data_IF_347790070024
#
_entry.id   IF_347790070024
#
_cell.length_a   1.000
_cell.length_b   1.000
_cell.length_c   1.000
_cell.angle_alpha   90.00
_cell.angle_beta   90.00
_cell.angle_gamma   90.00
#
_symmetry.space_group_name_H-M   'P 1'
#
loop_
_entity.id
_entity.type
_entity.pdbx_description
1 polymer ?
#
# COMPACT_ATOMS: atom_id res chain seq x y z
N UNK A 1 3.47 -13.14 9.35
CA UNK A 1 1.94 -13.73 8.82
C UNK A 1 1.18 -13.33 10.51
N UNK A 2 1.57 -12.60 11.34
CA UNK A 2 0.27 -11.90 12.70
C UNK A 2 1.03 -10.63 12.51
N UNK A 3 1.72 -10.19 12.56
CA UNK A 3 2.02 -9.08 12.34
C UNK A 3 1.13 -7.75 11.18
N UNK A 4 0.87 -8.53 9.90
CA UNK A 4 -0.08 -7.82 8.88
C UNK A 4 -1.55 -7.86 9.62
N UNK A 5 -1.96 -8.61 10.25
CA UNK A 5 -3.51 -8.30 10.80
C UNK A 5 -3.84 -7.60 11.44
N UNK A 6 -2.91 -6.79 12.05
CA UNK A 6 -3.31 -6.16 13.12
C UNK A 6 -3.22 -5.05 12.68
N UNK A 7 -2.06 -4.05 11.68
CA UNK A 7 -2.30 -2.88 10.93
C UNK A 7 -3.73 -2.53 10.30
N UNK A 8 -4.10 -3.87 9.81
CA UNK A 8 -5.67 -3.77 8.68
C UNK A 8 -6.52 -3.56 9.61
N UNK A 9 -6.58 -3.42 11.21
CA UNK A 9 -7.70 -3.13 11.87
C UNK A 9 -8.14 -1.59 11.99
N UNK A 10 -7.36 -0.76 11.78
CA UNK A 10 -7.39 0.58 12.52
C UNK A 10 -7.11 1.83 11.01
N UNK A 11 -7.75 2.03 9.95
CA UNK A 11 -7.53 2.74 8.97
C UNK A 11 -7.26 4.21 9.41
N UNK A 12 -7.93 4.59 9.75
CA UNK A 12 -7.90 6.20 10.20
C UNK A 12 -7.15 6.97 11.13
N UNK A 13 -6.13 6.11 11.13
CA UNK A 13 -4.46 6.05 12.01
C UNK A 13 -3.36 5.43 11.35
N UNK A 14 -3.80 4.68 10.50
CA UNK A 14 -2.47 3.83 10.26
C UNK A 14 -1.25 5.06 9.76
N UNK A 15 -0.29 5.20 10.54
CA UNK A 15 1.35 5.80 10.79
C UNK A 15 1.47 5.85 9.25
N UNK A 16 1.99 6.92 8.64
CA UNK A 16 2.70 6.49 7.21
C UNK A 16 3.32 5.82 7.06
N UNK A 17 4.72 5.67 8.34
CA UNK A 17 5.84 5.18 8.43
C UNK A 17 4.81 3.38 8.52
N UNK A 18 4.34 3.03 9.10
CA UNK A 18 3.44 1.55 9.23
C UNK A 18 3.25 1.10 7.78
N UNK A 19 2.61 2.10 6.90
CA UNK A 19 2.06 1.77 5.66
C UNK A 19 2.96 1.56 4.73
N UNK A 20 4.58 2.26 4.69
CA UNK A 20 5.84 2.67 4.07
C UNK A 20 6.41 1.21 4.50
N UNK A 21 6.61 0.85 5.56
CA UNK A 21 7.37 -0.73 6.49
C UNK A 21 6.16 -1.74 5.70
N UNK A 22 5.05 -2.13 5.92
CA UNK A 22 4.21 -2.79 5.28
C UNK A 22 4.50 -2.72 3.37
N UNK A 23 4.63 -1.87 2.98
CA UNK A 23 5.25 -1.71 1.36
C UNK A 23 6.50 -2.56 1.07
N UNK A 24 7.57 -2.39 2.05
CA UNK A 24 8.92 -2.89 2.10
C UNK A 24 8.65 -4.26 1.94
N UNK A 25 7.56 -4.98 3.20
CA UNK A 25 7.44 -6.15 3.44
C UNK A 25 6.95 -6.70 2.47
N UNK A 26 6.02 -5.87 1.80
CA UNK A 26 4.86 -6.96 0.60
C UNK A 26 6.44 -7.34 -0.41
N UNK A 27 6.67 -6.37 -0.81
CA UNK A 27 7.80 -6.50 -1.81
C UNK A 27 9.00 -7.64 -1.38
N UNK A 28 9.59 -7.50 -0.59
CA UNK A 28 10.37 -8.65 -0.12
C UNK A 28 10.15 -9.94 0.21
N UNK A 29 8.29 -10.50 0.61
CA UNK A 29 7.50 -11.25 0.17
C UNK A 29 7.64 -11.68 -1.12
N UNK A 30 7.49 -11.06 -2.23
CA UNK A 30 6.99 -11.09 -3.51
C UNK A 30 8.65 -12.07 -4.13
N UNK A 31 9.24 -11.03 -3.55
CA UNK A 31 10.45 -10.78 -4.23
C UNK A 31 11.13 -12.94 -3.92
N UNK A 32 11.09 -12.73 -2.52
CA UNK A 32 11.43 -14.14 -2.04
C UNK A 32 10.58 -15.50 -2.76
N UNK A 33 9.39 -15.29 -3.17
CA UNK A 33 8.23 -15.94 -4.02
C UNK A 33 8.42 -15.87 -5.05
N UNK A 34 8.84 -15.07 -5.71
CA UNK A 34 9.26 -15.33 -7.14
C UNK A 34 10.55 -16.08 -7.51
N UNK A 35 11.42 -15.99 -6.22
CA UNK A 35 12.25 -16.86 -6.47
C UNK A 35 12.52 -18.25 -6.87
N UNK A 36 11.82 -18.57 -5.43
CA UNK A 36 11.24 -19.86 -5.12
C UNK A 36 9.50 -20.29 -6.00
N UNK A 37 9.33 -19.81 -7.00
CA UNK A 37 7.86 -20.25 -7.28
C UNK A 37 8.13 -21.62 -8.42
N UNK A 38 9.09 -21.77 -8.94
CA UNK A 38 9.84 -22.89 -9.62
C UNK A 38 9.97 -24.28 -9.20
N UNK A 39 9.95 -24.01 -7.56
CA UNK A 39 9.97 -25.50 -7.16
C UNK A 39 8.82 -25.98 -6.88
N UNK A 40 7.36 -25.24 -7.52
CA UNK A 40 5.99 -25.25 -6.55
C UNK A 40 4.96 -25.22 -7.82
N UNK A 41 3.70 -26.46 -7.78
CA UNK A 41 2.85 -26.23 -8.59
C UNK A 41 2.73 -25.18 -9.08
N UNK A 42 2.39 -24.34 -10.46
CA UNK A 42 1.67 -23.00 -11.00
C UNK A 42 0.80 -23.12 -10.24
N UNK A 43 -0.09 -24.05 -10.42
CA UNK A 43 -1.27 -24.26 -9.46
C UNK A 43 -1.93 -23.50 -8.29
N UNK A 44 -0.38 -23.44 -7.09
CA UNK A 44 -0.73 -22.89 -6.01
C UNK A 44 -0.18 -22.10 -6.04
N UNK A 45 1.04 -21.33 -6.49
CA UNK A 45 1.99 -20.79 -6.42
C UNK A 45 1.40 -19.17 -7.54
N UNK A 46 0.53 -19.38 -8.34
CA UNK A 46 -0.22 -18.44 -9.50
C UNK A 46 -1.54 -17.33 -8.37
N UNK A 47 -2.54 -18.18 -7.81
CA UNK A 47 -3.40 -17.29 -6.86
C UNK A 47 -2.56 -16.44 -5.74
N UNK A 48 -1.55 -17.17 -4.78
CA UNK A 48 -1.28 -16.08 -3.97
C UNK A 48 0.38 -15.14 -4.79
N UNK A 49 0.86 -15.46 -5.78
CA UNK A 49 0.80 -14.29 -6.52
C UNK A 49 0.72 -13.15 -7.02
N UNK A 50 -1.11 -13.04 -7.37
CA UNK A 50 -2.02 -12.57 -8.23
C UNK A 50 -2.77 -11.47 -6.87
N UNK A 51 -2.83 -12.28 -6.01
CA UNK A 51 -3.60 -11.93 -4.52
C UNK A 51 -2.22 -10.80 -4.07
N UNK A 52 -0.97 -11.23 -3.65
CA UNK A 52 -0.09 -10.66 -3.20
C UNK A 52 0.10 -9.17 -4.23
N UNK A 53 0.22 -9.24 -5.36
CA UNK A 53 0.06 -8.11 -6.68
C UNK A 53 -0.97 -7.37 -6.07
N UNK A 54 -2.15 -7.20 -6.12
CA UNK A 54 -3.10 -6.75 -6.12
C UNK A 54 -2.87 -6.28 -3.97
N UNK A 55 -2.44 -6.72 -3.43
CA UNK A 55 -1.98 -5.89 -2.12
C UNK A 55 -0.76 -4.88 -2.07
N UNK A 56 -0.18 -5.15 -3.08
CA UNK A 56 0.83 -4.16 -3.88
C UNK A 56 0.81 -2.99 -4.37
N UNK A 57 -0.02 -3.68 -5.33
CA UNK A 57 -0.65 -2.32 -6.14
C UNK A 57 -1.33 -1.09 -5.33
N UNK A 58 -1.98 -1.37 -4.32
CA UNK A 58 -2.92 -0.85 -2.95
C UNK A 58 -1.61 0.02 -2.67
N UNK A 59 -1.16 -0.93 -2.04
CA UNK A 59 0.23 -0.25 -1.14
C UNK A 59 0.91 0.95 -1.84
N UNK A 60 0.97 0.58 -3.06
CA UNK A 60 1.87 1.78 -3.97
C UNK A 60 0.72 2.88 -3.80
N UNK A 61 -0.06 3.12 -3.99
CA UNK A 61 -1.10 4.42 -4.56
C UNK A 61 -1.37 4.76 -3.03
N UNK A 62 -1.56 4.42 -1.96
CA UNK A 62 -1.46 4.85 -0.70
C UNK A 62 0.11 5.24 -0.59
N UNK A 63 1.28 4.88 -1.24
CA UNK A 63 2.43 5.49 -0.78
C UNK A 63 2.48 6.93 -1.48
N UNK A 64 2.05 6.89 -2.53
CA UNK A 64 2.39 8.00 -3.93
C UNK A 64 1.34 9.22 -2.78
N UNK A 65 0.15 9.03 -2.12
CA UNK A 65 -1.09 10.21 -2.05
C UNK A 65 -0.09 10.69 -0.55
N UNK A 66 0.31 9.70 -0.08
CA UNK A 66 0.98 9.99 1.28
C UNK A 66 2.52 11.01 0.87
N UNK A 67 3.47 10.66 -0.31
CA UNK A 67 4.97 11.19 -1.04
C UNK A 67 4.02 12.69 -1.21
N UNK A 68 3.04 12.63 -1.88
CA UNK A 68 2.41 13.93 -2.55
C UNK A 68 2.05 14.85 -0.95
N UNK A 69 1.15 14.26 -0.32
CA UNK A 69 1.17 14.99 0.69
C UNK A 69 2.17 16.07 1.44
N UNK A 70 3.30 15.38 1.49
CA UNK A 70 4.32 15.80 2.09
C UNK A 70 4.88 16.52 1.04
N UNK A 71 5.50 16.53 -0.30
CA UNK A 71 5.65 17.38 -0.98
C UNK A 71 4.32 18.45 -1.17
N UNK A 72 3.09 18.84 -0.80
CA UNK A 72 2.23 19.78 -1.11
C UNK A 72 2.64 20.86 0.77
N UNK A 73 3.31 19.72 1.72
CA UNK A 73 3.69 20.41 2.91
C UNK A 73 4.68 21.51 2.37
N UNK A 74 5.47 20.90 1.99
CA UNK A 74 6.81 21.44 1.15
C UNK A 74 6.49 22.61 -0.04
N UNK A 75 5.71 22.77 -0.87
CA UNK A 75 5.32 23.69 -1.38
C UNK A 75 4.47 24.88 -0.57
N UNK A 76 3.14 24.37 0.09
CA UNK A 76 3.06 25.70 0.97
C UNK A 76 3.92 26.31 1.74
N UNK A 77 5.16 25.83 2.50
CA UNK A 77 6.04 26.40 3.45
C UNK A 77 7.22 27.28 2.07
N UNK A 78 6.99 27.35 0.84
CA UNK A 78 7.84 28.31 0.14
C UNK A 78 7.08 29.78 -0.44
N UNK A 79 8.02 30.28 0.05
CA UNK A 79 7.66 31.81 -0.24
C UNK A 79 7.16 32.07 -1.92
N UNK A 80 8.19 31.96 -2.70
CA UNK A 80 8.05 31.66 -4.33
C UNK A 80 6.60 31.39 -4.82
N UNK A 81 6.27 29.94 -4.16
CA UNK A 81 4.55 29.83 -3.88
C UNK A 81 3.66 30.45 -3.55
N UNK A 82 3.72 31.55 -2.80
CA UNK A 82 2.85 32.29 -2.07
C UNK A 82 1.38 32.08 -2.54
N UNK A 83 1.73 32.62 -4.63
CA UNK A 83 0.50 33.00 -4.99
C UNK A 83 -0.07 31.61 -5.59
N UNK A 84 0.27 30.59 -5.52
CA UNK A 84 -0.21 29.14 -5.53
C UNK A 84 -1.03 28.05 -4.74
N UNK A 85 -1.22 28.71 -3.51
CA UNK A 85 -1.85 28.34 -2.33
C UNK A 85 -2.98 27.56 -2.35
N UNK A 86 -3.95 28.45 -3.07
CA UNK A 86 -5.38 27.84 -3.56
C UNK A 86 -4.65 26.56 -4.49
N UNK A 87 -4.26 26.41 -5.17
CA UNK A 87 -3.90 25.23 -6.13
C UNK A 87 -3.27 24.13 -5.07
N UNK A 88 -2.32 24.64 -3.96
CA UNK A 88 -2.17 23.44 -3.27
C UNK A 88 -3.22 23.06 -2.37
N UNK A 89 -3.94 23.75 -1.47
CA UNK A 89 -5.09 23.35 -1.05
C UNK A 89 -6.08 22.27 -1.42
N UNK A 90 -6.20 23.09 -2.63
CA UNK A 90 -7.09 22.42 -3.92
C UNK A 90 -6.41 20.31 -3.75
N UNK A 91 -5.35 20.52 -4.49
CA UNK A 91 -4.47 19.55 -4.53
C UNK A 91 -4.64 18.39 -2.96
N UNK A 92 -4.48 19.06 -2.25
CA UNK A 92 -4.49 18.17 -0.97
C UNK A 92 -5.63 17.40 -0.47
N UNK A 93 -6.80 18.60 -0.85
CA UNK A 93 -8.49 18.07 -0.62
C UNK A 93 -8.58 16.79 -1.42
N UNK A 94 -8.31 16.67 -2.71
CA UNK A 94 -7.99 15.68 -3.71
C UNK A 94 -7.80 14.26 -3.32
N UNK A 95 -6.00 14.36 -2.91
CA UNK A 95 -5.16 13.74 -1.94
C UNK A 95 -6.23 12.66 -0.96
N UNK A 96 -6.36 13.50 0.18
CA UNK A 96 -7.35 13.27 1.44
C UNK A 96 -8.61 12.60 1.54
N UNK A 97 -9.01 12.96 -0.19
CA UNK A 97 -10.36 12.24 -0.53
C UNK A 97 -10.24 10.84 -0.97
N UNK A 98 -8.89 10.41 -2.06
CA UNK A 98 -8.66 9.57 -2.39
C UNK A 98 -7.83 8.40 -1.45
N UNK A 99 -7.29 8.84 -0.50
CA UNK A 99 -6.55 8.00 0.31
C UNK A 99 -7.76 7.12 1.43
N UNK A 100 -8.95 7.56 1.43
CA UNK A 100 -10.33 6.98 1.79
C UNK A 100 -10.73 6.02 1.36
N UNK A 101 -10.47 6.04 0.40
CA UNK A 101 -10.67 4.85 -0.89
C UNK A 101 -10.29 4.11 -0.68
N UNK A 102 -8.71 4.26 -0.64
CA UNK A 102 -7.49 3.51 -1.13
C UNK A 102 -7.51 2.59 0.34
N UNK A 103 -7.73 2.84 1.12
CA UNK A 103 -7.15 2.48 2.56
C UNK A 103 -8.48 1.19 2.63
N UNK A 104 -9.95 1.93 1.99
CA UNK A 104 -10.56 0.60 2.02
C UNK A 104 -10.79 -0.34 1.24
N UNK A 105 -9.71 -0.13 -0.29
CA UNK A 105 -9.35 -1.27 -0.96
C UNK A 105 -8.40 -2.24 -0.63
N UNK A 106 -7.05 -1.33 0.50
CA UNK A 106 -6.07 -1.88 1.07
C UNK A 106 -6.80 -3.22 1.94
N UNK A 107 -7.57 -2.80 2.29
CA UNK A 107 -7.93 -3.93 3.36
C UNK A 107 -8.73 -4.85 3.20
N UNK A 108 -9.95 -4.73 1.62
CA UNK A 108 -9.89 -6.31 0.68
C UNK A 108 -8.91 -6.83 0.26
N UNK A 109 -7.90 -5.71 -0.41
CA UNK A 109 -7.04 -6.88 -0.94
C UNK A 109 -6.29 -7.90 0.15
N UNK A 110 -5.82 -7.34 1.51
CA UNK A 110 -5.51 -7.93 2.30
C UNK A 110 -6.44 -8.85 2.87
N UNK A 111 -7.74 -9.26 2.95
CA UNK A 111 -8.42 -9.68 3.27
C UNK A 111 -8.79 -11.22 2.56
N UNK A 112 -8.34 -10.52 0.71
CA UNK A 112 -8.36 -11.59 -0.22
C UNK A 112 -6.62 -12.12 -0.58
N UNK A 113 -6.06 -11.76 -0.07
CA UNK A 113 -4.60 -12.21 0.06
C UNK A 113 -4.66 -13.50 1.25
N UNK A 114 -4.55 -12.98 2.44
CA UNK A 114 -4.86 -13.74 3.41
C UNK A 114 -5.81 -15.06 3.75
N UNK A 115 -6.86 -15.45 3.05
CA UNK A 115 -7.24 -16.38 2.11
C UNK A 115 -6.81 -17.12 1.64
N UNK A 116 -5.39 -16.75 0.68
CA UNK A 116 -4.91 -17.80 0.05
C UNK A 116 -3.88 -18.85 0.38
N UNK A 117 -4.28 -19.56 0.03
CA UNK A 117 -3.19 -20.66 1.04
C UNK A 117 -2.14 -20.47 0.25
N UNK A 118 -0.97 -20.42 1.63
CA UNK A 118 0.49 -20.36 1.44
C UNK A 118 1.17 -21.60 0.40
N UNK A 119 1.56 -21.40 -0.51
CA UNK A 119 2.14 -22.34 -1.62
C UNK A 119 3.25 -23.34 -0.89
N UNK A 120 4.18 -22.68 -0.17
CA UNK A 120 5.16 -23.82 0.60
C UNK A 120 4.70 -24.14 1.24
N UNK A 121 3.73 -24.55 2.04
CA UNK A 121 3.25 -25.33 2.85
C UNK A 121 2.47 -26.72 2.29
N UNK A 122 2.74 -27.86 3.02
CA UNK A 122 2.14 -29.08 2.51
C UNK A 122 0.97 -29.36 3.02
#
# INVERSE_FOLDING_TARGET
>A
PKQFARSARHPDSVDSLQLHGLRILAKKLRYSAEIFLHLYDRRKTKPFLAALGGVQDVLGQVNDDVAAQRLLDKLAGDECLAAHQEAIVLSRGWITHDLSGQLAALRKSMQYFNKQAVFWKK
#
